data_IF_676705765143
#
_entry.id   IF_676705765143
#
_cell.length_a   1.000
_cell.length_b   1.000
_cell.length_c   1.000
_cell.angle_alpha   90.00
_cell.angle_beta   90.00
_cell.angle_gamma   90.00
#
_symmetry.space_group_name_H-M   'P 1'
#
loop_
_entity.id
_entity.type
_entity.pdbx_description
1 polymer ?
#
# COMPACT_ATOMS: atom_id res chain seq x y z
N UNK A 1 -9.32 -0.07 -7.98
CA UNK A 1 -9.16 -0.66 -5.98
C UNK A 1 -9.98 -1.32 -5.62
N UNK A 2 -9.22 -2.72 -5.25
CA UNK A 2 -9.65 -4.03 -4.97
C UNK A 2 -10.00 -3.99 -3.49
N UNK A 3 -10.76 -4.74 -2.71
CA UNK A 3 -11.34 -3.95 -1.78
C UNK A 3 -10.22 -4.50 -0.90
N UNK A 4 -10.29 -3.86 0.30
CA UNK A 4 -9.30 -3.51 1.37
C UNK A 4 -8.67 -5.50 2.02
N UNK A 5 -7.69 -4.99 2.54
CA UNK A 5 -7.18 -6.71 2.85
C UNK A 5 -7.94 -6.63 3.80
N UNK A 6 -8.26 -8.45 4.44
CA UNK A 6 -8.88 -8.23 5.51
C UNK A 6 -8.80 -7.49 7.06
N UNK A 7 -7.60 -7.12 7.06
CA UNK A 7 -7.12 -6.54 7.77
C UNK A 7 -7.36 -4.78 8.22
N UNK A 8 -7.86 -4.76 6.94
CA UNK A 8 -8.06 -3.26 6.42
C UNK A 8 -9.49 -2.82 6.56
N UNK A 9 -10.50 -3.52 7.03
CA UNK A 9 -11.97 -2.70 7.52
C UNK A 9 -11.66 -1.93 8.30
N UNK A 10 -10.83 -1.24 9.51
CA UNK A 10 -10.47 -0.20 9.98
C UNK A 10 -9.63 0.78 9.06
N UNK A 11 -8.96 0.23 8.16
CA UNK A 11 -8.05 1.48 7.19
C UNK A 11 -9.05 2.26 6.58
N UNK A 12 -10.52 1.92 5.85
CA UNK A 12 -11.26 2.30 4.67
C UNK A 12 -11.33 3.51 5.71
N UNK A 13 -11.67 3.97 6.63
CA UNK A 13 -11.94 5.31 7.60
C UNK A 13 -11.33 6.43 7.52
N UNK A 14 -9.75 6.16 7.05
CA UNK A 14 -8.68 7.32 6.30
C UNK A 14 -8.78 7.74 4.93
N UNK A 15 -8.98 8.94 4.52
CA UNK A 15 -9.26 9.07 3.17
C UNK A 15 -7.85 10.02 3.04
N UNK A 16 -7.19 9.51 1.75
CA UNK A 16 -6.20 10.37 1.08
C UNK A 16 -6.74 10.62 -0.26
N UNK A 17 -6.57 12.01 -0.49
CA UNK A 17 -6.81 12.19 -2.10
C UNK A 17 -8.34 11.77 -2.15
N UNK A 18 -9.33 11.77 -1.17
CA UNK A 18 -10.69 11.47 -1.33
C UNK A 18 -10.96 9.47 -1.41
N UNK A 19 -10.03 8.84 -1.52
CA UNK A 19 -9.52 7.06 -1.47
C UNK A 19 -9.30 6.82 -0.47
N UNK A 20 -9.77 5.16 -0.45
CA UNK A 20 -9.35 4.98 0.95
C UNK A 20 -7.61 5.02 0.88
N UNK A 21 -7.16 4.68 1.87
CA UNK A 21 -5.68 4.90 2.57
C UNK A 21 -4.84 3.39 2.10
N UNK A 22 -3.81 3.49 1.26
CA UNK A 22 -3.35 1.69 0.63
C UNK A 22 -2.23 1.87 2.00
N UNK A 23 -2.74 0.57 2.24
CA UNK A 23 -1.32 0.00 3.42
C UNK A 23 -0.84 -1.21 2.86
N UNK A 24 0.02 -1.53 3.46
CA UNK A 24 0.79 -2.81 3.80
C UNK A 24 0.10 -3.64 3.73
N UNK A 25 -0.30 -4.66 2.64
CA UNK A 25 -1.31 -5.72 2.22
C UNK A 25 -2.57 -5.50 1.27
N UNK A 26 -2.29 -3.85 1.42
CA UNK A 26 -3.28 -3.72 0.16
C UNK A 26 -3.29 -4.18 -1.27
N UNK A 27 -4.25 -4.80 -2.15
CA UNK A 27 -4.55 -5.48 -3.53
C UNK A 27 -3.60 -4.32 -4.91
N UNK A 28 -2.93 -5.21 -4.84
CA UNK A 28 -1.88 -4.76 -6.60
C UNK A 28 -3.22 -5.87 -7.73
N UNK A 29 -3.80 -5.23 -8.45
CA UNK A 29 -3.78 -5.57 -9.84
C UNK A 29 -3.07 -5.67 -10.48
N UNK A 30 -2.27 -6.08 -10.89
CA UNK A 30 -1.49 -6.60 -12.17
C UNK A 30 -1.85 -7.20 -13.38
N UNK A 31 -1.73 -6.41 -14.55
CA UNK A 31 -2.19 -6.60 -15.72
C UNK A 31 -1.40 -7.77 -16.05
N UNK A 32 -0.36 -7.96 -15.83
CA UNK A 32 0.67 -8.88 -16.60
C UNK A 32 0.30 -10.66 -16.32
N UNK A 33 0.04 -11.26 -17.74
CA UNK A 33 -0.84 -12.71 -17.52
C UNK A 33 -0.20 -13.52 -16.36
N UNK A 34 1.27 -13.91 -16.35
CA UNK A 34 1.74 -14.68 -15.09
C UNK A 34 1.48 -14.09 -13.72
N UNK A 35 1.36 -12.77 -14.13
CA UNK A 35 0.94 -12.03 -12.17
C UNK A 35 0.03 -12.05 -12.19
N UNK A 36 -1.16 -11.70 -13.24
CA UNK A 36 -2.43 -11.72 -12.97
C UNK A 36 -3.29 -13.41 -11.84
N UNK A 37 -2.29 -14.50 -11.70
CA UNK A 37 -2.65 -15.66 -11.64
C UNK A 37 -2.30 -15.41 -9.98
N UNK A 38 -1.56 -14.19 -9.50
CA UNK A 38 -1.28 -14.02 -7.82
C UNK A 38 -3.00 -14.14 -7.44
N UNK A 39 -3.64 -13.38 -8.12
CA UNK A 39 -5.04 -12.83 -7.65
C UNK A 39 -5.28 -11.95 -6.86
N UNK A 40 -5.91 -12.12 -5.54
CA UNK A 40 -5.87 -11.66 -4.17
C UNK A 40 -4.47 -11.46 -3.50
N UNK A 41 -3.65 -13.04 -4.02
CA UNK A 41 -2.32 -12.58 -3.39
C UNK A 41 -0.88 -11.24 -3.28
N UNK A 42 -1.92 -10.95 -4.71
CA UNK A 42 -0.83 -9.79 -5.25
C UNK A 42 -1.29 -8.94 -4.30
N UNK A 43 0.00 -8.39 -3.18
CA UNK A 43 -0.35 -7.44 -2.35
C UNK A 43 1.08 -6.76 -2.32
N UNK A 44 0.57 -5.26 -1.36
CA UNK A 44 1.94 -4.53 -1.35
C UNK A 44 2.61 -5.06 0.40
N UNK A 45 3.93 -5.11 -0.11
CA UNK A 45 4.83 -5.98 0.59
C UNK A 45 5.26 -5.09 1.42
N UNK A 46 5.39 -5.50 3.43
CA UNK A 46 6.11 -4.65 4.05
C UNK A 46 7.74 -3.80 3.76
N UNK A 47 7.63 -2.97 4.07
CA UNK A 47 9.08 -2.35 3.61
C UNK A 47 9.84 -2.26 4.50
N UNK A 48 10.69 -3.01 4.46
CA UNK A 48 11.88 -3.05 5.73
C UNK A 48 12.46 -1.18 5.90
N UNK A 49 12.31 -0.41 5.26
CA UNK A 49 12.30 0.65 5.23
C UNK A 49 12.10 1.57 6.30
N UNK A 50 10.82 1.19 6.16
CA UNK A 50 9.55 2.00 6.85
C UNK A 50 9.79 1.17 8.78
N UNK A 51 10.42 0.35 8.55
CA UNK A 51 10.78 -0.04 10.18
C UNK A 51 11.70 0.29 10.58
N UNK A 52 13.00 0.81 9.87
CA UNK A 52 14.25 1.59 10.65
C UNK A 52 14.08 3.09 10.43
N UNK A 53 12.98 3.55 9.55
CA UNK A 53 12.75 4.98 9.51
C UNK A 53 11.89 5.49 10.39
N UNK A 54 10.83 4.91 11.10
CA UNK A 54 9.58 4.43 11.79
C UNK A 54 8.49 4.70 10.77
N UNK A 55 7.46 3.86 10.94
CA UNK A 55 6.10 3.78 10.16
C UNK A 55 5.08 4.20 10.93
N UNK A 56 4.45 5.30 9.66
CA UNK A 56 3.22 5.61 10.01
C UNK A 56 1.84 4.46 9.95
N UNK A 57 1.28 4.34 11.14
CA UNK A 57 0.52 3.29 10.91
C UNK A 57 -0.84 4.16 10.38
N UNK A 58 -1.97 3.53 9.75
CA UNK A 58 -3.05 3.65 9.06
C UNK A 58 -3.75 2.20 9.42
N UNK A 59 -4.93 2.60 11.01
CA UNK A 59 -5.84 1.37 11.03
C UNK A 59 -5.02 0.40 11.57
N UNK A 60 -3.62 0.68 12.01
CA UNK A 60 -2.89 -0.21 12.85
C UNK A 60 -1.52 -0.80 12.02
N UNK A 61 -1.84 -0.69 10.42
CA UNK A 61 -1.16 -0.86 9.57
C UNK A 61 0.07 0.13 9.04
N UNK A 62 1.07 -0.13 8.54
CA UNK A 62 1.92 0.30 7.80
C UNK A 62 1.54 1.11 6.86
N UNK A 63 1.52 2.60 6.64
CA UNK A 63 1.00 3.27 5.65
C UNK A 63 2.03 2.99 4.51
N UNK A 64 1.67 2.27 3.05
CA UNK A 64 1.99 2.61 1.94
C UNK A 64 2.53 3.45 1.57
N UNK A 65 4.12 3.67 0.52
CA UNK A 65 4.66 5.31 0.33
C UNK A 65 4.75 4.59 -1.23
N UNK A 66 5.84 6.10 -2.20
CA UNK A 66 5.71 6.10 -2.72
C UNK A 66 7.27 4.96 -2.89
N UNK A 67 7.35 4.01 -4.39
CA UNK A 67 8.75 2.67 -4.12
C UNK A 67 8.21 1.66 -3.28
N UNK A 68 7.44 1.96 -2.43
CA UNK A 68 7.24 0.14 -1.77
C UNK A 68 6.75 -0.76 -2.59
N UNK A 69 6.78 -1.95 -2.59
CA UNK A 69 7.32 -3.30 -3.26
C UNK A 69 6.28 -3.93 -3.14
N UNK A 70 4.92 -4.22 -4.43
CA UNK A 70 4.34 -5.64 -4.41
C UNK A 70 4.96 -7.03 -4.56
N UNK A 71 4.04 -8.09 -4.23
CA UNK A 71 4.62 -8.94 -4.23
C UNK A 71 5.08 -9.80 -5.88
N UNK A 72 4.77 -8.79 -6.53
CA UNK A 72 4.95 -9.27 -8.48
C UNK A 72 6.15 -8.40 -8.29
N UNK A 73 6.61 -7.62 -7.26
CA UNK A 73 8.18 -6.57 -7.68
C UNK A 73 7.93 -5.69 -8.05
N UNK A 74 6.58 -5.09 -8.63
CA UNK A 74 6.66 -3.80 -9.25
C UNK A 74 6.37 -2.61 -8.10
N UNK A 75 6.91 -1.65 -8.13
CA UNK A 75 6.52 -0.47 -7.14
C UNK A 75 5.42 0.51 -7.33
N UNK A 76 5.40 1.26 -6.35
CA UNK A 76 3.95 2.19 -5.61
C UNK A 76 4.90 3.58 -6.93
N UNK A 77 4.17 3.93 -8.19
CA UNK A 77 5.00 5.01 -8.73
C UNK A 77 4.27 6.46 -8.79
N UNK A 78 3.02 6.59 -7.91
CA UNK A 78 1.90 7.33 -7.48
C UNK A 78 0.93 7.15 -6.64
N UNK A 79 0.62 8.57 -6.09
CA UNK A 79 -0.01 8.37 -4.95
C UNK A 79 -0.98 10.06 -5.06
N UNK A 80 -1.17 10.77 -3.92
CA UNK A 80 -1.76 12.12 -3.61
C UNK A 80 -0.67 12.63 -3.96
N UNK A 81 -0.85 14.01 -4.95
CA UNK A 81 0.43 14.70 -4.53
C UNK A 81 0.21 15.86 -3.45
N UNK A 82 -0.48 15.81 -2.96
CA UNK A 82 -0.40 16.94 -1.44
C UNK A 82 -0.24 16.02 -0.35
N UNK A 83 0.10 14.82 -0.12
CA UNK A 83 0.30 13.85 0.69
C UNK A 83 1.54 13.03 0.96
N UNK A 84 2.59 13.55 2.29
CA UNK A 84 4.09 12.73 2.25
C UNK A 84 4.02 11.89 3.47
N UNK A 85 3.83 10.53 3.32
CA UNK A 85 3.70 9.76 4.08
C UNK A 85 5.59 9.62 5.06
N UNK A 86 5.86 9.94 6.22
CA UNK A 86 6.85 9.59 6.87
C UNK A 86 7.80 11.39 6.82
N UNK A 87 7.14 12.55 6.36
CA UNK A 87 7.91 13.32 5.87
C UNK A 87 8.74 13.55 5.15
N UNK A 88 9.47 15.00 5.36
CA UNK A 88 10.93 15.12 3.79
C UNK A 88 11.57 14.37 4.46
N UNK A 89 12.46 13.12 3.76
CA UNK A 89 13.82 12.55 4.19
C UNK A 89 14.47 13.49 4.04
#
# INVERSE_FOLDING_TARGET
MGTPPPGAVAVATVLIGGRPAAVTGSLHGCVVPPHAALGPGNVIMPNPAAAIGGAVLIGGLPAARMGDKTTCGAPIISGAFNVLIGGPM
#
